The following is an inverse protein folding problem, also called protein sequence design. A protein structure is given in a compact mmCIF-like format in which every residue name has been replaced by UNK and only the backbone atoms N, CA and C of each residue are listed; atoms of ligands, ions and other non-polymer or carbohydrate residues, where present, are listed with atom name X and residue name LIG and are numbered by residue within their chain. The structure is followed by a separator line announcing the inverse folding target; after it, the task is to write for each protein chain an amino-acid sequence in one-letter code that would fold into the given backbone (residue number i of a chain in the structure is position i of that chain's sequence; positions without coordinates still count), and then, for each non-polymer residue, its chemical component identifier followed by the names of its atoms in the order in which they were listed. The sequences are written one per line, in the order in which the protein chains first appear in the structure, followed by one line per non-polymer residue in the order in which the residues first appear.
data_IF_966459478761
#
_entry.id   IF_966459478761
#
_cell.length_a   1.000
_cell.length_b   1.000
_cell.length_c   1.000
_cell.angle_alpha   90.00
_cell.angle_beta   90.00
_cell.angle_gamma   90.00
#
_symmetry.space_group_name_H-M   'P 1'
#
loop_
_entity.id
_entity.type
_entity.pdbx_description
1 polymer ?
#
# COMPACT_ATOMS: atom_id res chain seq x y z
N UNK A 1 8.76 -1.57 -3.80
CA UNK A 1 7.56 -1.38 -4.73
C UNK A 1 7.09 -2.21 -5.86
N UNK A 2 7.88 -2.23 -6.68
CA UNK A 2 7.90 -3.26 -7.96
C UNK A 2 7.26 -4.89 -7.25
N UNK A 3 7.73 -5.29 -6.73
CA UNK A 3 7.28 -6.59 -5.92
C UNK A 3 5.90 -6.32 -5.53
N UNK A 4 5.98 -5.37 -4.85
CA UNK A 4 4.51 -5.50 -4.33
C UNK A 4 3.43 -5.14 -5.47
N UNK A 5 3.70 -4.20 -6.23
CA UNK A 5 2.71 -3.84 -7.93
C UNK A 5 2.31 -5.41 -8.59
N UNK A 6 3.66 -6.02 -8.26
CA UNK A 6 2.75 -7.46 -9.01
C UNK A 6 2.27 -8.58 -8.20
N UNK A 7 2.16 -8.43 -6.30
CA UNK A 7 1.38 -8.93 -6.09
C UNK A 7 0.00 -8.52 -5.85
N UNK A 8 -0.18 -7.17 -6.05
CA UNK A 8 -1.66 -6.25 -6.62
C UNK A 8 -2.01 -6.42 -7.77
N UNK A 9 -1.01 -6.82 -8.55
CA UNK A 9 -1.62 -7.45 -9.95
C UNK A 9 -2.27 -8.65 -10.06
N UNK A 10 -1.49 -9.59 -9.36
CA UNK A 10 -2.26 -11.39 -9.20
C UNK A 10 -3.34 -10.89 -8.60
N UNK A 11 -3.88 -10.22 -7.55
CA UNK A 11 -5.01 -10.30 -6.54
C UNK A 11 -5.47 -9.93 -7.58
N UNK A 12 -5.59 -8.97 -8.24
CA UNK A 12 -6.65 -8.16 -9.20
C UNK A 12 -7.17 -9.14 -10.50
N UNK A 13 -6.05 -10.08 -10.82
CA UNK A 13 -6.26 -10.93 -11.59
C UNK A 13 -7.62 -12.30 -11.69
N UNK A 14 -6.94 -12.32 -10.06
CA UNK A 14 -7.32 -13.56 -9.26
C UNK A 14 -8.96 -12.95 -8.74
N UNK A 15 -9.48 -11.74 -8.70
CA UNK A 15 -10.67 -11.18 -8.59
C UNK A 15 -10.45 -10.71 -7.16
N UNK A 16 -9.22 -10.62 -6.38
CA UNK A 16 -9.10 -10.72 -4.98
C UNK A 16 -9.24 -9.03 -4.36
N UNK A 17 -8.94 -8.67 -5.79
CA UNK A 17 -8.84 -6.80 -5.60
C UNK A 17 -9.43 -6.23 -6.66
N UNK A 18 -9.97 -5.06 -6.69
CA UNK A 18 -10.83 -4.43 -7.75
C UNK A 18 -10.35 -3.35 -8.03
N UNK A 19 -9.04 -3.09 -7.42
CA UNK A 19 -7.56 -1.78 -7.84
C UNK A 19 -6.51 -2.53 -8.62
N UNK A 20 -6.20 -1.95 -9.84
CA UNK A 20 -4.84 -2.52 -10.23
C UNK A 20 -3.65 -1.23 -9.85
N UNK A 21 -2.49 -1.69 -9.43
CA UNK A 21 -1.42 -0.83 -9.24
C UNK A 21 -0.63 -0.83 -10.89
N UNK A 22 -1.07 0.32 -11.81
CA UNK A 22 -0.34 0.83 -12.67
C UNK A 22 1.23 1.16 -12.73
N UNK A 23 2.36 0.99 -13.64
CA UNK A 23 3.28 1.89 -13.72
C UNK A 23 3.51 3.12 -13.25
N UNK A 24 2.23 3.55 -13.55
CA UNK A 24 2.52 5.03 -12.91
C UNK A 24 2.09 5.25 -11.67
N UNK A 25 1.25 4.54 -11.01
CA UNK A 25 1.23 4.51 -9.53
C UNK A 25 2.60 3.87 -8.44
N UNK A 26 3.34 3.22 -8.91
CA UNK A 26 4.60 2.92 -8.65
C UNK A 26 5.58 4.34 -8.94
N UNK A 27 5.39 4.77 -10.05
CA UNK A 27 6.33 5.87 -10.09
C UNK A 27 6.00 7.29 -9.19
N UNK A 28 4.27 7.42 -8.87
CA UNK A 28 4.31 8.41 -8.24
C UNK A 28 4.09 8.18 -6.99
N UNK A 29 4.18 6.75 -5.91
CA UNK A 29 4.56 6.40 -4.78
C UNK A 29 6.30 6.30 -4.50
N UNK A 30 6.91 6.28 -5.57
CA UNK A 30 8.95 6.37 -5.90
C UNK A 30 9.08 7.90 -5.57
N UNK A 31 8.25 9.17 -5.99
CA UNK A 31 8.62 9.86 -5.77
C UNK A 31 7.90 10.77 -4.07
N UNK A 32 6.57 10.27 -4.01
CA UNK A 32 6.17 10.53 -2.76
C UNK A 32 6.57 10.22 -1.68
N UNK A 33 8.03 8.56 -1.98
CA UNK A 33 8.97 8.54 -0.60
C UNK A 33 9.45 8.79 -0.34
N UNK A 34 10.09 9.58 -1.75
CA UNK A 34 11.33 10.09 -1.78
C UNK A 34 10.98 11.56 -0.89
N UNK A 35 9.97 12.62 -1.29
CA UNK A 35 9.38 13.77 -0.62
C UNK A 35 9.25 13.56 0.65
N UNK A 36 8.78 12.58 1.56
CA UNK A 36 8.09 12.87 2.72
C UNK A 36 8.87 11.77 3.49
N UNK A 37 10.20 10.92 2.90
CA UNK A 37 10.76 10.12 3.30
C UNK A 37 10.23 9.31 4.15
N UNK A 38 9.23 8.85 3.88
CA UNK A 38 8.24 7.88 4.64
C UNK A 38 7.98 6.74 3.34
N UNK A 39 8.29 5.57 3.31
CA UNK A 39 7.74 4.44 1.83
C UNK A 39 6.37 4.19 2.31
N UNK A 40 5.89 4.19 3.51
CA UNK A 40 4.40 3.76 4.15
C UNK A 40 3.18 4.88 3.84
N UNK A 41 3.83 5.72 4.91
CA UNK A 41 2.87 6.91 4.15
C UNK A 41 2.96 7.26 2.67
N UNK A 42 4.08 7.49 2.04
CA UNK A 42 3.73 7.55 0.45
C UNK A 42 2.71 6.29 -0.35
N UNK A 43 3.15 4.52 0.27
CA UNK A 43 2.05 3.93 -0.38
C UNK A 43 0.40 4.23 0.14
N UNK A 44 0.37 4.63 1.21
CA UNK A 44 -0.64 5.13 1.56
C UNK A 44 -1.46 5.93 0.79
N UNK A 45 -1.03 7.13 0.49
CA UNK A 45 -1.63 8.22 -0.16
C UNK A 45 -1.29 8.16 -1.77
N UNK A 46 -0.46 6.95 -2.75
CA UNK A 46 -0.50 6.71 -4.06
C UNK A 46 -1.49 5.71 -4.30
N UNK A 47 -1.91 4.92 -3.51
CA UNK A 47 -2.43 3.29 -3.74
C UNK A 47 -3.35 3.21 -3.00
N UNK A 48 -3.05 2.75 -1.39
CA UNK A 48 -3.93 2.46 -0.52
C UNK A 48 -5.34 2.86 -0.23
N UNK A 49 -5.16 4.12 -0.17
CA UNK A 49 -6.41 4.76 0.06
C UNK A 49 -7.25 5.11 -0.85
N UNK A 50 -6.79 4.77 -1.98
CA UNK A 50 -8.09 4.24 -3.50
C UNK A 50 -8.74 2.95 -3.16
N UNK A 51 -8.12 2.10 -2.77
CA UNK A 51 -9.00 0.53 -2.67
C UNK A 51 -9.65 0.58 -1.45
N UNK A 52 -10.65 -0.20 -1.70
CA UNK A 52 -12.02 -0.72 -0.44
C UNK A 52 -11.16 -0.99 0.04
N UNK A 53 -12.39 -0.80 1.34
CA UNK A 53 -11.87 -0.81 2.85
C UNK A 53 -11.73 -2.56 3.12
N UNK A 54 -12.63 -3.58 2.34
CA UNK A 54 -12.99 -4.51 2.61
C UNK A 54 -11.60 -5.66 1.97
N UNK A 55 -10.83 -4.46 1.00
CA UNK A 55 -9.34 -5.14 0.57
C UNK A 55 -8.51 -4.73 1.42
N UNK A 56 -8.80 -4.14 1.87
CA UNK A 56 -7.06 -3.34 2.99
C UNK A 56 -6.83 -4.52 3.75
N UNK A 57 -7.33 -5.43 4.21
CA UNK A 57 -6.05 -6.59 4.98
C UNK A 57 -5.58 -7.29 3.98
N UNK A 58 -6.19 -7.71 2.52
CA UNK A 58 -5.15 -8.09 1.93
C UNK A 58 -4.08 -7.63 1.05
N UNK A 59 -4.49 -6.31 0.97
CA UNK A 59 -2.97 -5.52 0.24
C UNK A 59 -2.33 -5.15 1.77
N UNK A 60 -2.32 -5.07 3.29
CA UNK A 60 -1.81 -5.42 4.57
C UNK A 60 -0.97 -6.13 4.04
N UNK A 61 -1.35 -7.57 4.21
CA UNK A 61 -0.88 -8.83 4.27
C UNK A 61 0.34 -8.84 2.83
N UNK A 62 -0.07 -8.13 1.56
CA UNK A 62 0.74 -8.39 0.69
C UNK A 62 2.46 -7.46 0.97
N UNK A 63 1.55 -6.05 1.27
CA UNK A 63 3.33 -5.02 1.88
C UNK A 63 3.53 -5.66 3.29
N UNK A 64 3.28 -6.12 3.82
CA UNK A 64 3.91 -6.87 5.34
C UNK A 64 5.04 -8.24 4.73
N UNK A 65 4.57 -8.49 3.65
CA UNK A 65 5.31 -9.75 2.88
C UNK A 65 6.59 -9.30 2.11
N UNK A 66 6.35 -7.71 1.74
CA UNK A 66 7.40 -7.22 0.88
C UNK A 66 7.76 -6.75 1.72
N UNK A 67 7.81 -6.21 2.83
CA UNK A 67 8.65 -5.03 3.56
C UNK A 67 8.66 -5.23 5.27
N UNK A 68 8.52 -5.82 5.20
CA UNK A 68 8.54 -7.08 7.05
C UNK A 68 7.67 -5.72 7.93
N UNK A 69 6.59 -4.97 7.61
CA UNK A 69 5.93 -3.88 8.07
C UNK A 69 4.71 -4.12 8.16
N UNK A 70 3.98 -3.77 9.42
CA UNK A 70 2.33 -3.38 9.46
C UNK A 70 2.18 -2.03 8.65
N UNK A 71 1.10 -2.22 7.90
CA UNK A 71 0.01 -0.81 7.69
C UNK A 71 -0.21 -0.69 9.02
N UNK A 72 -0.24 0.65 9.34
CA UNK A 72 -1.16 1.24 10.33
C UNK A 72 -2.50 1.35 9.79
N UNK A 73 -2.84 0.78 11.52
CA UNK A 73 -4.86 0.71 10.91
C UNK A 73 -5.17 2.25 10.59
N UNK A 74 -5.95 2.49 9.76
CA UNK A 74 -6.55 3.47 9.47
C UNK A 74 -7.79 3.81 10.41
N UNK A 75 -7.64 4.01 11.65
CA UNK A 75 -8.53 3.92 12.40
C UNK A 75 -7.22 4.74 13.75
N UNK A 76 -7.73 6.36 13.38
CA UNK A 76 -7.25 7.34 14.19
C UNK A 76 -5.33 7.44 15.12
N UNK A 77 -4.88 8.39 14.61
CA UNK A 77 -3.77 9.12 15.45
C UNK A 77 -3.62 7.55 16.29
N UNK A 78 -3.04 6.84 16.94
CA UNK A 78 -2.21 6.07 17.47
C UNK A 78 -1.10 6.56 17.80
N UNK A 79 -1.33 8.31 19.04
CA UNK A 79 0.01 8.25 19.31
C UNK A 79 1.02 7.06 20.43
N UNK A 80 1.50 6.73 19.80
CA UNK A 80 2.59 5.73 20.53
C UNK A 80 2.94 7.10 21.99
N UNK A 81 3.04 6.55 22.95
CA UNK A 81 3.42 7.60 24.31
C UNK A 81 4.91 6.87 24.58
N UNK A 82 5.84 7.95 24.41
CA UNK A 82 7.17 8.10 24.65
C UNK A 82 7.33 7.16 25.93
#
# INVERSE_FOLDING_TARGET
MVRLADLTRKGFMAGDLSTVMSPRTVLTWSENARIFNDITLAFRLSFLNKCDEVERPIIAEYYQRVFGVDLPETSGFSTKPS
#
